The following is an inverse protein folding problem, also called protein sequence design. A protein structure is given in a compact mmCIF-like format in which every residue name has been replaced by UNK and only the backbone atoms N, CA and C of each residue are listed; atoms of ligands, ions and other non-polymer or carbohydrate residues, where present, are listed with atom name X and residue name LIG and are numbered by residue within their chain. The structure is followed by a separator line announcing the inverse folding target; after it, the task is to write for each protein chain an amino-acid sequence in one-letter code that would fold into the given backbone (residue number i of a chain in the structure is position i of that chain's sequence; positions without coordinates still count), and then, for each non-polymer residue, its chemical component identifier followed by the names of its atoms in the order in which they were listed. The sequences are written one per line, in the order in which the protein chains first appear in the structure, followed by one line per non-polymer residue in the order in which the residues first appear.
data_IF_929980789300
#
_entry.id   IF_929980789300
#
_cell.length_a   1.000
_cell.length_b   1.000
_cell.length_c   1.000
_cell.angle_alpha   90.00
_cell.angle_beta   90.00
_cell.angle_gamma   90.00
#
_symmetry.space_group_name_H-M   'P 1'
#
loop_
_entity.id
_entity.type
_entity.pdbx_description
1 polymer ?
#
# COMPACT_ATOMS: atom_id res chain seq x y z
N UNK A 1 -28.99 -16.55 -18.45
CA UNK A 1 -27.18 -16.90 -17.81
C UNK A 1 -26.48 -16.38 -19.44
N UNK A 2 -26.75 -14.82 -19.48
CA UNK A 2 -25.77 -14.64 -20.98
C UNK A 2 -25.21 -13.19 -20.47
N UNK A 3 -24.66 -12.51 -19.18
CA UNK A 3 -23.60 -11.69 -19.74
C UNK A 3 -22.58 -11.87 -20.29
N UNK A 4 -21.45 -11.53 -21.13
CA UNK A 4 -20.17 -11.85 -21.61
C UNK A 4 -19.24 -11.70 -21.00
N UNK A 5 -19.63 -11.69 -19.33
CA UNK A 5 -17.99 -11.37 -18.41
C UNK A 5 -18.30 -13.23 -18.14
N UNK A 6 -17.04 -13.40 -17.70
CA UNK A 6 -16.22 -14.93 -16.86
C UNK A 6 -15.44 -14.37 -16.17
N UNK A 7 -15.19 -15.70 -15.28
CA UNK A 7 -14.17 -15.93 -14.19
C UNK A 7 -13.34 -17.22 -14.83
N UNK A 8 -11.51 -16.91 -14.89
CA UNK A 8 -10.85 -17.98 -15.15
C UNK A 8 -9.92 -17.84 -13.94
N UNK A 9 -9.33 -19.11 -14.32
CA UNK A 9 -8.12 -19.63 -13.62
C UNK A 9 -7.18 -20.55 -14.35
N UNK A 10 -6.40 -20.29 -15.05
CA UNK A 10 -5.05 -20.51 -16.11
C UNK A 10 -4.01 -20.98 -15.36
N UNK A 11 -3.39 -22.42 -15.68
CA UNK A 11 -2.20 -22.91 -15.88
C UNK A 11 -1.38 -23.02 -16.87
N UNK A 12 -0.23 -21.92 -17.56
CA UNK A 12 0.41 -22.67 -18.26
C UNK A 12 1.58 -22.72 -18.02
N UNK A 13 2.25 -24.26 -18.41
CA UNK A 13 3.57 -25.23 -18.13
C UNK A 13 4.25 -25.19 -19.28
N UNK A 14 3.90 -24.33 -20.68
CA UNK A 14 5.14 -24.05 -21.17
C UNK A 14 6.79 -23.71 -21.02
N UNK A 15 7.73 -24.04 -20.78
CA UNK A 15 9.05 -24.14 -20.53
C UNK A 15 9.28 -22.68 -21.40
N UNK A 16 9.51 -21.78 -20.06
CA UNK A 16 10.27 -20.46 -20.29
C UNK A 16 9.28 -19.32 -20.74
N UNK A 17 8.25 -20.00 -20.16
CA UNK A 17 6.96 -19.00 -20.62
C UNK A 17 5.49 -19.59 -19.67
N UNK A 18 5.84 -20.18 -18.39
CA UNK A 18 5.16 -20.36 -17.35
C UNK A 18 4.56 -19.05 -16.85
N UNK A 19 2.98 -19.43 -16.93
CA UNK A 19 1.84 -18.85 -16.00
C UNK A 19 1.08 -19.14 -15.30
N UNK A 20 0.44 -18.68 -14.29
CA UNK A 20 -0.97 -18.42 -13.74
C UNK A 20 -1.75 -17.25 -13.97
N UNK A 21 -2.45 -17.47 -14.41
CA UNK A 21 -3.66 -15.86 -14.84
C UNK A 21 -5.06 -16.25 -13.77
N UNK A 22 -5.24 -15.55 -12.87
CA UNK A 22 -6.59 -15.05 -11.99
C UNK A 22 -7.53 -14.14 -12.62
N UNK A 23 -8.64 -14.52 -12.90
CA UNK A 23 -9.32 -13.37 -13.24
C UNK A 23 -10.70 -13.40 -12.39
N UNK A 24 -11.00 -12.42 -11.89
CA UNK A 24 -12.64 -12.46 -11.20
C UNK A 24 -13.35 -11.04 -12.18
N UNK A 25 -14.28 -11.49 -12.37
CA UNK A 25 -15.44 -10.71 -13.34
C UNK A 25 -15.97 -9.22 -11.98
N UNK A 26 -16.14 -9.72 -11.16
CA UNK A 26 -16.43 -8.54 -10.16
C UNK A 26 -15.56 -8.17 -9.12
N UNK A 27 -16.22 -9.49 -8.04
CA UNK A 27 -15.15 -9.15 -6.58
C UNK A 27 -14.13 -10.76 -6.85
N UNK A 28 -13.25 -10.37 -5.70
CA UNK A 28 -12.23 -11.70 -5.58
C UNK A 28 -11.76 -10.99 -4.17
N UNK A 29 -12.20 -11.65 -3.16
CA UNK A 29 -11.84 -11.58 -1.35
C UNK A 29 -10.90 -12.92 -1.28
N UNK A 30 -10.07 -12.57 -0.68
CA UNK A 30 -8.93 -13.62 -0.11
C UNK A 30 -9.26 -13.12 0.83
N UNK A 31 -9.54 -14.53 1.93
CA UNK A 31 -9.62 -14.68 3.69
C UNK A 31 -8.28 -16.18 3.77
N UNK A 32 -7.07 -15.58 4.29
CA UNK A 32 -6.62 -16.15 4.88
C UNK A 32 -6.49 -16.50 6.63
N UNK A 33 -6.73 -17.63 7.23
CA UNK A 33 -6.99 -17.37 8.64
C UNK A 33 -5.87 -17.78 9.46
N UNK A 34 -4.56 -18.15 9.22
CA UNK A 34 -3.10 -18.11 9.75
C UNK A 34 -2.18 -17.31 9.03
N UNK A 35 -1.45 -17.76 8.00
CA UNK A 35 -0.57 -17.38 7.12
C UNK A 35 -0.45 -17.28 5.97
N UNK A 36 -0.47 -16.01 5.27
CA UNK A 36 0.25 -15.47 3.91
C UNK A 36 1.56 -15.09 4.01
N UNK A 37 2.43 -16.42 2.67
CA UNK A 37 3.32 -16.16 2.59
C UNK A 37 3.83 -15.74 0.91
N UNK A 38 4.45 -14.44 0.71
CA UNK A 38 4.46 -14.36 -0.50
C UNK A 38 5.87 -14.45 -0.96
N UNK A 39 6.65 -15.01 -1.60
CA UNK A 39 8.12 -14.60 -2.94
C UNK A 39 7.71 -14.39 -3.88
N UNK A 40 7.96 -13.23 -4.23
CA UNK A 40 8.42 -13.16 -5.48
C UNK A 40 9.84 -12.84 -6.13
N UNK A 41 10.15 -13.79 -7.10
CA UNK A 41 11.74 -13.92 -7.34
C UNK A 41 12.37 -13.02 -8.18
N UNK A 42 11.52 -12.23 -9.16
CA UNK A 42 11.65 -10.91 -9.66
C UNK A 42 11.14 -9.64 -9.43
N UNK A 43 10.04 -9.22 -9.88
CA UNK A 43 8.76 -7.93 -10.12
C UNK A 43 7.47 -8.22 -9.35
N UNK A 44 6.88 -7.11 -8.53
CA UNK A 44 5.90 -7.33 -8.38
C UNK A 44 5.21 -5.84 -8.51
N UNK A 45 3.95 -6.51 -9.78
CA UNK A 45 3.26 -4.46 -10.20
C UNK A 45 1.65 -5.08 -9.15
N UNK A 46 1.40 -3.33 -8.91
CA UNK A 46 0.26 -3.65 -8.06
C UNK A 46 -0.59 -2.43 -8.86
N UNK A 47 -1.37 -2.48 -9.42
CA UNK A 47 -2.39 -1.02 -9.81
C UNK A 47 -3.85 -1.21 -9.50
N UNK A 48 -4.05 -0.51 -9.06
CA UNK A 48 -5.39 -0.13 -8.26
C UNK A 48 -6.06 1.26 -8.91
N UNK A 49 -7.05 1.48 -9.44
CA UNK A 49 -7.48 2.11 -9.82
C UNK A 49 -8.71 3.36 -9.47
N UNK A 50 -9.07 2.91 -8.46
CA UNK A 50 -9.68 3.61 -6.80
C UNK A 50 -8.60 3.81 -5.67
N UNK A 51 -9.58 3.19 -4.55
CA UNK A 51 -8.58 3.25 -3.43
C UNK A 51 -8.31 2.02 -2.78
N UNK A 52 -6.90 2.11 -1.89
CA UNK A 52 -6.49 1.04 -1.29
C UNK A 52 -6.22 1.36 0.33
N UNK A 53 -7.06 0.84 0.37
CA UNK A 53 -7.23 0.65 2.24
C UNK A 53 -5.96 -0.67 2.91
N UNK A 54 -5.57 -0.23 3.97
CA UNK A 54 -4.38 -0.98 4.84
C UNK A 54 -4.78 -0.96 6.21
N UNK A 55 -5.51 -2.28 6.66
CA UNK A 55 -5.03 -1.46 8.18
C UNK A 55 -3.71 -2.78 8.89
N UNK A 56 -3.34 -2.43 9.77
CA UNK A 56 -2.32 -3.30 10.55
C UNK A 56 -2.61 -3.27 12.04
N UNK A 57 -2.88 -4.03 12.51
CA UNK A 57 -3.36 -4.02 13.93
C UNK A 57 -2.04 -4.54 14.89
N UNK A 58 -0.74 -4.69 14.37
CA UNK A 58 0.26 -4.67 15.00
C UNK A 58 1.47 -3.85 13.98
N UNK A 59 2.35 -4.59 14.25
CA UNK A 59 3.57 -3.90 13.60
C UNK A 59 3.78 -3.92 12.56
N UNK A 60 4.60 -3.06 11.95
CA UNK A 60 4.87 -3.07 10.43
C UNK A 60 6.08 -3.06 10.56
N UNK A 61 7.08 -4.09 9.65
CA UNK A 61 8.04 -3.87 9.41
C UNK A 61 8.39 -4.01 7.76
N UNK A 62 8.96 -2.63 7.75
CA UNK A 62 9.50 -3.04 6.41
C UNK A 62 10.92 -2.18 5.70
N UNK A 63 11.84 -3.03 4.89
CA UNK A 63 13.42 -2.63 4.58
C UNK A 63 12.89 -2.91 3.18
N UNK A 64 13.46 -1.22 2.88
CA UNK A 64 14.10 -0.82 1.37
C UNK A 64 15.17 -0.87 1.22
N UNK A 65 16.19 -1.82 0.01
CA UNK A 65 17.58 -1.65 0.17
C UNK A 65 18.40 -0.60 -0.92
N UNK A 66 17.47 -0.40 -2.03
CA UNK A 66 17.55 0.91 -2.93
C UNK A 66 16.69 2.02 -2.74
N UNK A 67 16.45 3.36 -3.81
CA UNK A 67 15.65 3.95 -3.50
C UNK A 67 14.08 3.83 -3.53
N UNK A 68 13.20 4.40 -2.27
CA UNK A 68 12.30 5.03 -2.31
C UNK A 68 11.61 5.57 -3.22
N UNK A 69 10.61 6.04 -4.12
CA UNK A 69 10.08 7.01 -4.69
C UNK A 69 8.68 7.55 -4.44
N UNK A 70 8.20 8.62 -3.96
CA UNK A 70 6.71 8.65 -3.38
C UNK A 70 6.49 9.86 -4.31
N UNK A 71 4.93 9.92 -4.71
CA UNK A 71 4.54 11.17 -5.22
C UNK A 71 3.29 10.90 -5.17
N UNK A 72 2.58 12.09 -4.21
CA UNK A 72 1.90 12.42 -3.84
C UNK A 72 1.43 13.87 -4.31
N UNK A 73 0.04 13.92 -5.25
CA UNK A 73 -0.71 14.73 -6.10
C UNK A 73 -1.35 16.16 -5.50
N UNK A 74 -1.82 15.53 -4.10
CA UNK A 74 -2.83 15.52 -3.43
C UNK A 74 -2.14 15.93 -1.67
N UNK A 75 -2.23 16.18 -1.23
CA UNK A 75 -2.40 16.34 0.32
C UNK A 75 -1.64 15.00 0.91
N UNK A 76 -0.30 14.90 1.89
CA UNK A 76 0.41 14.26 2.27
C UNK A 76 0.05 14.31 3.96
N UNK A 77 -0.20 13.12 5.02
CA UNK A 77 -0.80 13.57 5.62
C UNK A 77 -0.13 12.16 6.65
N UNK A 78 0.16 12.76 8.01
CA UNK A 78 1.16 11.76 8.64
C UNK A 78 0.86 12.13 10.41
N UNK A 79 0.70 11.48 10.89
CA UNK A 79 -0.19 11.62 12.16
C UNK A 79 1.03 10.32 12.76
N UNK A 80 1.87 10.66 13.98
CA UNK A 80 2.58 9.98 15.08
C UNK A 80 1.96 10.01 16.43
N UNK A 81 1.48 8.56 17.24
CA UNK A 81 1.23 9.06 18.35
C UNK A 81 1.94 9.11 19.79
N UNK A 82 3.43 8.89 18.89
CA UNK A 82 4.50 9.41 19.70
C UNK A 82 5.52 9.77 19.32
N UNK A 83 6.87 9.10 18.75
CA UNK A 83 7.90 9.76 18.13
C UNK A 83 8.38 9.54 17.12
N UNK A 84 8.61 10.28 16.31
CA UNK A 84 9.23 10.03 14.98
C UNK A 84 10.37 10.43 15.27
N UNK A 85 11.58 9.22 14.89
CA UNK A 85 13.02 9.34 14.43
C UNK A 85 13.35 9.19 12.88
N UNK A 86 14.14 10.26 12.88
CA UNK A 86 14.15 10.36 11.14
C UNK A 86 16.31 10.34 10.90
N UNK A 87 16.97 9.94 10.86
CA UNK A 87 18.39 9.77 10.61
C UNK A 87 19.02 9.57 8.78
N UNK A 88 19.28 10.51 8.71
CA UNK A 88 19.86 10.83 7.30
C UNK A 88 21.22 10.58 6.90
N UNK A 89 21.82 10.02 5.78
CA UNK A 89 23.58 9.86 5.57
C UNK A 89 24.22 11.06 5.27
N UNK A 90 22.87 12.05 4.70
CA UNK A 90 23.42 12.93 4.00
C UNK A 90 22.90 14.24 3.72
N UNK A 91 21.46 14.37 3.70
CA UNK A 91 20.72 15.67 3.80
C UNK A 91 19.55 15.27 3.73
N UNK A 92 18.94 16.35 4.52
CA UNK A 92 17.27 16.45 4.24
C UNK A 92 17.19 17.72 3.82
N UNK A 93 16.43 18.18 2.29
CA UNK A 93 16.22 19.02 1.58
C UNK A 93 14.36 19.46 1.60
N UNK A 94 14.22 20.29 2.25
CA UNK A 94 12.72 20.64 1.97
C UNK A 94 12.52 21.98 1.17
N UNK A 95 11.63 21.78 0.03
CA UNK A 95 11.24 23.21 -0.53
C UNK A 95 9.37 23.34 -0.29
N UNK A 96 9.05 24.55 0.12
CA UNK A 96 7.95 24.48 0.14
C UNK A 96 7.25 25.57 -0.90
N UNK A 97 6.18 25.98 -1.13
CA UNK A 97 5.71 27.07 -1.91
C UNK A 97 5.62 28.51 -0.98
N UNK A 98 4.72 27.90 0.13
CA UNK A 98 3.79 29.11 1.04
C UNK A 98 4.92 28.99 1.94
N UNK A 99 4.87 28.34 2.65
CA UNK A 99 5.26 28.08 4.31
C UNK A 99 5.82 26.88 4.27
N UNK A 100 6.73 26.31 5.80
CA UNK A 100 7.25 25.58 6.75
C UNK A 100 7.27 26.11 7.88
N UNK A 101 6.31 25.67 8.83
CA UNK A 101 5.90 26.16 10.25
C UNK A 101 6.34 24.81 11.02
N UNK A 102 7.69 25.18 11.71
CA UNK A 102 7.71 24.20 13.10
C UNK A 102 7.31 24.27 14.33
N UNK A 103 6.40 24.11 15.38
CA UNK A 103 5.80 24.36 16.10
C UNK A 103 6.20 23.14 17.34
N UNK A 104 6.47 23.39 18.28
CA UNK A 104 6.79 22.48 19.54
C UNK A 104 6.49 23.31 20.57
N UNK A 105 5.63 22.50 21.39
CA UNK A 105 4.87 22.66 23.09
C UNK A 105 6.05 23.33 23.95
N UNK A 106 7.22 22.88 24.08
CA UNK A 106 7.97 23.13 24.48
C UNK A 106 9.12 23.40 24.02
N UNK A 107 10.15 22.84 23.38
CA UNK A 107 11.16 22.86 23.13
C UNK A 107 11.52 22.95 21.46
N UNK A 108 12.43 23.47 20.71
CA UNK A 108 13.03 23.50 19.97
C UNK A 108 14.37 23.54 20.19
N UNK A 109 15.22 22.59 19.20
CA UNK A 109 16.86 22.31 19.74
C UNK A 109 17.55 21.89 18.08
N UNK A 110 18.08 23.17 17.43
CA UNK A 110 19.01 23.21 16.17
C UNK A 110 20.42 23.50 16.60
N UNK A 111 21.21 21.88 16.18
CA UNK A 111 22.91 21.84 16.39
C UNK A 111 23.11 21.85 14.89
N UNK A 112 24.25 22.80 14.45
CA UNK A 112 24.91 22.21 12.95
C UNK A 112 26.47 22.26 13.82
N UNK A 113 27.02 21.47 13.21
CA UNK A 113 28.86 20.94 13.48
C UNK A 113 29.40 22.39 13.14
N UNK A 114 29.02 22.50 11.48
CA UNK A 114 30.08 23.89 10.98
C UNK A 114 29.87 25.39 11.02
N UNK A 115 28.71 24.94 10.39
CA UNK A 115 27.52 26.62 10.43
C UNK A 115 25.76 26.62 10.68
N UNK A 116 25.42 27.25 11.24
CA UNK A 116 23.74 27.52 10.83
C UNK A 116 23.63 28.66 10.50
N UNK A 117 23.00 29.25 9.23
CA UNK A 117 22.51 30.29 8.72
C UNK A 117 21.02 29.72 8.48
N UNK A 118 20.59 31.49 8.74
CA UNK A 118 19.08 31.30 8.81
C UNK A 118 19.14 33.15 7.49
N UNK A 119 18.35 33.19 6.27
CA UNK A 119 18.55 34.13 5.69
C UNK A 119 16.69 34.68 5.14
N UNK A 120 16.88 35.84 5.31
CA UNK A 120 15.17 36.45 4.63
C UNK A 120 15.30 37.75 4.44
N UNK A 121 14.98 37.93 3.36
CA UNK A 121 14.45 39.37 2.87
C UNK A 121 15.76 40.43 2.87
N UNK A 122 17.00 39.78 2.56
CA UNK A 122 17.90 40.53 2.45
C UNK A 122 18.79 40.67 3.88
N UNK A 123 18.57 40.03 4.78
CA UNK A 123 18.60 40.21 6.34
C UNK A 123 19.37 38.12 6.19
N UNK A 124 20.02 38.37 7.03
CA UNK A 124 20.77 36.59 7.68
C UNK A 124 21.00 36.68 9.41
N UNK A 125 21.06 35.44 9.76
CA UNK A 125 21.81 35.16 11.31
C UNK A 125 22.73 34.08 10.56
N UNK A 126 24.09 33.85 11.18
CA UNK A 126 24.88 32.71 10.59
C UNK A 126 25.51 32.57 12.21
N UNK A 127 25.98 31.23 12.61
CA UNK A 127 26.91 30.89 13.49
C UNK A 127 27.72 30.01 13.13
N UNK A 128 28.94 30.34 13.53
CA UNK A 128 29.95 29.11 12.96
C UNK A 128 30.76 29.57 13.83
N UNK A 129 32.10 29.04 13.38
CA UNK A 129 33.41 28.97 14.40
C UNK A 129 34.46 30.66 14.74
N UNK A 130 33.78 31.15 13.99
CA UNK A 130 33.83 32.43 14.37
C UNK A 130 33.10 33.40 15.42
N UNK A 131 31.87 32.88 15.50
CA UNK A 131 30.92 33.29 16.68
C UNK A 131 29.34 33.66 15.56
N UNK A 132 28.82 35.03 16.14
CA UNK A 132 27.01 35.06 15.76
C UNK A 132 27.49 36.11 14.95
N UNK A 133 27.00 36.26 13.56
CA UNK A 133 26.79 37.09 12.61
C UNK A 133 25.87 37.41 12.66
N UNK A 134 25.03 38.59 12.49
CA UNK A 134 23.92 39.46 12.28
C UNK A 134 23.84 40.47 11.38
N UNK A 135 23.06 40.41 10.25
CA UNK A 135 23.20 41.31 9.50
C UNK A 135 22.08 41.32 8.78
N UNK A 136 21.44 42.79 8.71
CA UNK A 136 20.15 43.32 7.78
C UNK A 136 20.34 45.09 8.15
N UNK A 137 19.29 45.49 7.29
CA UNK A 137 19.36 47.06 7.71
C UNK A 137 19.10 47.50 8.57
N UNK A 138 18.22 46.70 9.53
CA UNK A 138 17.97 47.35 11.07
C UNK A 138 18.13 45.75 11.94
N UNK A 139 18.43 46.08 12.83
CA UNK A 139 18.87 45.16 14.08
C UNK A 139 17.83 45.88 14.91
N UNK A 140 16.77 45.10 15.52
CA UNK A 140 16.26 45.28 16.91
C UNK A 140 15.99 44.08 17.68
N UNK A 141 17.04 44.99 19.17
CA UNK A 141 17.28 44.36 20.61
C UNK A 141 16.57 44.82 21.38
N UNK A 142 15.39 44.07 21.69
CA UNK A 142 14.33 44.88 23.36
C UNK A 142 13.63 45.52 22.37
N UNK A 143 13.16 45.95 21.30
CA UNK A 143 12.79 47.21 20.74
C UNK A 143 11.40 46.89 20.50
N UNK A 144 10.48 46.02 20.93
CA UNK A 144 8.95 45.59 20.88
C UNK A 144 8.69 45.29 19.86
N UNK A 145 6.99 44.77 19.17
CA UNK A 145 6.95 44.38 17.76
C UNK A 145 6.12 43.44 18.14
N UNK A 146 5.65 42.05 17.28
CA UNK A 146 4.82 41.00 17.18
C UNK A 146 5.22 39.70 15.95
N UNK A 147 5.63 38.97 16.80
CA UNK A 147 5.79 37.95 15.76
C UNK A 147 5.21 37.47 14.92
N UNK A 148 5.39 36.85 13.88
CA UNK A 148 4.93 36.20 12.71
C UNK A 148 4.20 34.72 13.49
N UNK A 149 2.88 34.23 12.55
CA UNK A 149 1.76 33.28 12.59
C UNK A 149 2.46 32.02 12.02
N UNK A 150 2.37 31.03 11.96
CA UNK A 150 2.41 29.57 11.30
C UNK A 150 0.62 28.92 11.37
N UNK A 151 0.66 28.42 10.08
CA UNK A 151 -0.70 27.97 9.54
C UNK A 151 -0.94 26.81 10.72
N UNK A 152 -2.28 26.75 11.24
CA UNK A 152 -2.23 25.15 11.86
C UNK A 152 -2.46 23.77 11.09
N UNK A 153 -2.00 23.11 11.89
CA UNK A 153 -2.05 21.89 11.49
C UNK A 153 -3.92 21.37 11.26
N UNK A 154 -3.61 20.83 9.79
CA UNK A 154 -5.16 20.75 9.21
C UNK A 154 -5.21 18.62 9.00
N UNK A 155 -4.72 17.81 9.76
CA UNK A 155 -4.62 16.69 9.57
C UNK A 155 -5.68 15.69 8.73
N UNK A 156 -5.57 14.47 8.07
CA UNK A 156 -7.41 14.18 7.28
C UNK A 156 -6.70 12.61 8.08
N UNK A 157 -7.44 11.86 9.28
CA UNK A 157 -7.19 10.84 9.37
C UNK A 157 -7.45 9.23 8.39
N UNK A 158 -6.56 8.43 8.06
CA UNK A 158 -6.81 7.21 7.27
C UNK A 158 -8.34 6.76 7.68
N UNK A 159 -9.06 6.27 6.63
CA UNK A 159 -10.27 5.41 6.62
C UNK A 159 -10.18 3.95 6.42
N UNK A 160 -11.14 3.36 7.43
CA UNK A 160 -10.60 1.69 7.39
C UNK A 160 -11.55 1.27 6.04
N UNK A 161 -9.98 -0.64 5.72
CA UNK A 161 -10.62 -1.09 5.00
C UNK A 161 -12.30 -1.66 5.80
N UNK A 162 -13.09 -1.87 4.22
CA UNK A 162 -14.35 -2.75 4.32
C UNK A 162 -13.93 -4.34 4.58
N UNK A 163 -14.43 -4.66 5.65
CA UNK A 163 -14.31 -6.32 5.57
C UNK A 163 -14.67 -7.01 4.70
N UNK A 164 -13.82 -8.49 4.20
CA UNK A 164 -13.61 -9.03 3.29
C UNK A 164 -15.39 -9.41 3.23
N UNK A 165 -15.61 -9.93 2.95
CA UNK A 165 -17.06 -10.92 2.71
C UNK A 165 -17.27 -12.29 3.79
N UNK A 166 -17.34 -12.74 4.62
CA UNK A 166 -17.54 -14.00 5.41
C UNK A 166 -18.84 -14.90 4.64
N UNK A 167 -17.96 -15.59 3.81
CA UNK A 167 -18.14 -17.09 2.95
C UNK A 167 -19.65 -17.70 3.61
N UNK A 168 -20.76 -18.11 3.42
CA UNK A 168 -21.19 -19.39 3.21
C UNK A 168 -20.48 -19.86 2.02
N UNK A 169 -19.95 -21.33 1.91
CA UNK A 169 -19.31 -21.55 0.69
C UNK A 169 -20.68 -21.81 -0.54
N UNK A 170 -20.23 -21.86 -1.65
CA UNK A 170 -20.97 -22.31 -2.69
C UNK A 170 -21.51 -23.29 -2.54
N UNK A 171 -22.52 -24.33 -3.12
CA UNK A 171 -22.86 -25.47 -3.10
C UNK A 171 -21.90 -26.32 -3.90
N UNK A 172 -21.57 -27.96 -3.47
CA UNK A 172 -20.69 -28.46 -4.28
C UNK A 172 -21.15 -28.34 -5.62
N UNK A 173 -19.63 -28.54 -6.53
CA UNK A 173 -20.33 -28.72 -8.28
C UNK A 173 -20.61 -30.41 -7.81
N UNK A 174 -21.92 -30.69 -9.05
CA UNK A 174 -22.28 -31.72 -8.90
C UNK A 174 -21.24 -32.80 -9.86
N UNK A 175 -20.89 -33.63 -8.99
CA UNK A 175 -19.74 -34.90 -9.42
C UNK A 175 -19.74 -35.17 -10.97
N UNK A 176 -18.83 -34.77 -11.53
CA UNK A 176 -18.35 -35.29 -12.79
C UNK A 176 -18.81 -36.56 -13.47
N UNK A 177 -19.97 -36.96 -14.03
CA UNK A 177 -20.03 -38.19 -14.31
C UNK A 177 -19.43 -39.36 -14.24
N UNK A 178 -18.59 -40.08 -13.24
CA UNK A 178 -17.78 -41.52 -14.18
C UNK A 178 -18.09 -41.77 -15.39
N UNK A 179 -17.06 -41.79 -16.47
CA UNK A 179 -17.65 -42.59 -17.16
C UNK A 179 -17.91 -44.21 -17.20
N UNK A 180 -19.32 -44.58 -16.77
CA UNK A 180 -19.75 -45.62 -16.50
C UNK A 180 -19.02 -46.72 -17.88
N UNK A 181 -18.54 -47.72 -17.85
CA UNK A 181 -18.42 -48.74 -18.50
C UNK A 181 -19.69 -49.21 -19.27
N UNK A 182 -19.75 -49.31 -20.39
CA UNK A 182 -21.16 -50.15 -21.01
C UNK A 182 -21.74 -50.84 -20.76
N UNK A 183 -22.70 -51.44 -20.22
CA UNK A 183 -23.51 -52.57 -18.97
C UNK A 183 -23.81 -53.34 -20.25
N UNK A 184 -22.73 -54.74 -20.35
CA UNK A 184 -23.54 -55.87 -21.67
C UNK A 184 -24.68 -56.39 -20.49
N UNK A 185 -25.43 -55.72 -22.05
CA UNK A 185 -26.82 -56.38 -22.04
C UNK A 185 -26.58 -58.11 -21.75
N UNK A 186 -27.07 -58.96 -20.85
CA UNK A 186 -26.97 -60.18 -20.57
C UNK A 186 -28.32 -60.60 -20.93
N UNK A 187 -28.14 -60.89 -22.56
CA UNK A 187 -29.22 -61.55 -23.42
C UNK A 187 -29.45 -62.94 -22.78
N UNK A 188 -31.04 -62.79 -22.26
CA UNK A 188 -31.59 -64.30 -21.78
C UNK A 188 -31.56 -65.06 -23.20
N UNK A 189 -31.27 -66.59 -23.18
CA UNK A 189 -31.76 -67.47 -23.78
C UNK A 189 -33.62 -67.61 -24.12
N UNK A 190 -34.16 -67.34 -25.51
CA UNK A 190 -35.61 -67.84 -25.43
C UNK A 190 -35.71 -69.11 -25.98
N UNK A 191 -36.70 -70.03 -25.22
CA UNK A 191 -37.04 -71.52 -25.24
C UNK A 191 -37.78 -71.28 -26.52
N UNK A 192 -37.29 -72.17 -27.55
CA UNK A 192 -37.93 -72.35 -28.76
C UNK A 192 -39.48 -73.55 -28.01
N UNK A 193 -40.64 -73.01 -28.27
CA UNK A 193 -41.91 -73.78 -28.37
C UNK A 193 -41.88 -74.25 -30.00
N UNK A 194 -41.66 -75.73 -30.03
CA UNK A 194 -42.32 -76.49 -31.29
C UNK A 194 -43.46 -76.20 -31.54
N UNK A 195 -44.47 -76.11 -32.88
CA UNK A 195 -45.57 -76.81 -32.81
C UNK A 195 -46.11 -77.13 -34.24
N UNK A 196 -46.15 -78.87 -34.22
CA UNK A 196 -45.91 -79.16 -35.70
C UNK A 196 -47.54 -79.28 -35.85
N UNK A 197 -47.78 -78.58 -37.29
CA UNK A 197 -49.27 -78.87 -37.99
C UNK A 197 -49.18 -78.40 -39.54
#
# INVERSE_FOLDING_TARGET
PGGGGYNELRIEDKKGAEQIFIHAQRDWDENVEHDQKIRVGNERHDTVVKNTYTELKAEEHRTTISDRKIEARMDDHLTIGESQHVKLGTAQLTSAGKEIHIKAGDKIVIEAGTELTILGGGSFIKLDGGGVTVVGPVVKINAGGSAGSGTGIGIKPPVLPGAADKDKAGSLMDQALLNAPEEQVKRKPKRMLNFSG
#
